data_IF_917252272833
#
_entry.id   IF_917252272833
#
_cell.length_a   1.000
_cell.length_b   1.000
_cell.length_c   1.000
_cell.angle_alpha   90.00
_cell.angle_beta   90.00
_cell.angle_gamma   90.00
#
_symmetry.space_group_name_H-M   'P 1'
#
loop_
_entity.id
_entity.type
_entity.pdbx_description
1 polymer ?
#
# COMPACT_ATOMS: atom_id res chain seq x y z
N UNK A 1 16.79 1.97 29.86
CA UNK A 1 16.36 3.57 30.32
C UNK A 1 15.07 3.29 30.94
N UNK A 2 14.21 4.29 32.16
CA UNK A 2 13.50 4.52 33.05
C UNK A 2 12.29 4.74 32.54
N UNK A 3 10.88 4.62 33.03
CA UNK A 3 9.65 5.35 31.75
C UNK A 3 10.00 7.08 32.31
N UNK A 4 10.79 7.44 33.13
CA UNK A 4 10.92 8.87 33.54
C UNK A 4 11.85 9.33 32.47
N UNK A 5 12.74 8.94 32.22
CA UNK A 5 13.34 9.45 30.73
C UNK A 5 12.88 8.99 29.40
N UNK A 6 12.13 8.20 29.50
CA UNK A 6 11.33 7.94 27.97
C UNK A 6 10.71 9.12 27.96
N UNK A 7 9.74 9.42 29.09
CA UNK A 7 8.98 10.70 28.42
C UNK A 7 9.33 11.89 28.60
N UNK A 8 10.85 12.31 29.20
CA UNK A 8 11.46 13.35 28.73
C UNK A 8 12.03 13.33 27.32
N UNK A 9 12.54 12.03 27.11
CA UNK A 9 13.06 11.81 25.44
C UNK A 9 12.17 11.98 24.41
N UNK A 10 10.70 11.70 24.59
CA UNK A 10 9.77 11.96 23.64
C UNK A 10 9.67 13.26 23.88
N UNK A 11 8.96 13.80 24.92
CA UNK A 11 8.73 15.01 24.81
C UNK A 11 9.44 16.09 23.87
N UNK A 12 11.09 16.03 24.24
CA UNK A 12 12.17 16.58 23.71
C UNK A 12 12.02 16.17 22.21
N UNK A 13 11.61 15.39 21.70
CA UNK A 13 11.45 14.85 20.00
C UNK A 13 10.37 15.31 19.64
N UNK A 14 9.24 15.65 20.45
CA UNK A 14 8.07 16.08 19.91
C UNK A 14 8.25 17.35 20.02
N UNK A 15 8.78 18.27 20.83
CA UNK A 15 9.32 19.79 20.42
C UNK A 15 10.13 19.85 19.33
N UNK A 16 11.21 18.99 19.27
CA UNK A 16 12.22 19.46 18.40
C UNK A 16 11.22 19.02 16.64
N UNK A 17 10.35 18.35 16.85
CA UNK A 17 9.54 18.14 15.35
C UNK A 17 8.76 19.06 15.14
N UNK A 18 7.83 19.58 16.20
CA UNK A 18 7.33 20.76 16.09
C UNK A 18 7.89 22.57 15.77
N UNK A 19 8.96 22.51 15.87
CA UNK A 19 9.91 23.70 15.53
C UNK A 19 10.28 23.33 13.72
N UNK A 20 10.18 21.97 13.69
CA UNK A 20 10.51 21.83 12.45
C UNK A 20 9.00 21.35 11.06
N UNK A 21 7.98 21.04 11.98
CA UNK A 21 6.98 20.93 11.67
C UNK A 21 5.80 21.58 12.11
N UNK A 22 5.35 22.60 12.09
CA UNK A 22 4.45 23.32 13.03
C UNK A 22 2.61 22.86 12.71
N UNK A 23 2.65 21.95 12.18
CA UNK A 23 1.12 21.03 11.70
C UNK A 23 1.34 19.96 12.95
N UNK A 24 2.13 19.88 13.18
CA UNK A 24 2.25 18.96 14.48
C UNK A 24 1.64 19.61 15.21
N UNK A 25 0.55 18.89 16.46
CA UNK A 25 0.89 19.94 18.04
C UNK A 25 2.23 19.93 19.26
N UNK A 26 2.33 20.69 19.87
CA UNK A 26 3.05 20.78 20.72
C UNK A 26 2.89 20.25 21.87
N UNK A 27 2.95 18.97 22.05
CA UNK A 27 2.58 18.19 23.56
C UNK A 27 3.06 18.77 24.73
N UNK A 28 2.40 18.79 25.77
CA UNK A 28 3.14 18.98 26.95
C UNK A 28 3.70 17.65 27.84
N UNK A 29 4.23 18.15 28.33
CA UNK A 29 5.58 16.60 29.19
C UNK A 29 4.27 16.24 30.18
N UNK A 30 2.97 16.40 30.42
CA UNK A 30 2.25 16.10 31.19
C UNK A 30 0.88 14.93 30.52
N UNK A 31 1.12 15.64 29.06
CA UNK A 31 0.40 14.49 28.12
C UNK A 31 1.15 13.24 27.76
N UNK A 32 2.40 13.61 27.57
CA UNK A 32 3.59 12.65 27.41
C UNK A 32 3.76 11.52 28.35
N UNK A 33 3.62 12.08 29.76
CA UNK A 33 3.69 11.34 30.88
C UNK A 33 2.63 10.34 30.59
N UNK A 34 0.93 10.81 30.84
CA UNK A 34 -0.02 10.19 30.39
C UNK A 34 -0.15 9.49 29.96
N UNK A 35 0.65 9.51 28.67
CA UNK A 35 0.97 8.85 27.49
C UNK A 35 1.62 7.39 28.14
N UNK A 36 2.78 7.40 28.11
CA UNK A 36 4.02 6.44 28.49
C UNK A 36 3.05 5.57 29.62
N UNK A 37 2.18 5.93 30.59
CA UNK A 37 1.57 5.39 31.59
C UNK A 37 0.59 4.62 31.02
N UNK A 38 -0.10 4.74 30.32
CA UNK A 38 -1.01 4.02 29.20
C UNK A 38 0.07 2.98 28.51
N UNK A 39 0.67 2.50 28.03
CA UNK A 39 1.49 1.53 27.29
C UNK A 39 1.29 0.11 28.12
N UNK A 40 1.22 -0.72 27.32
CA UNK A 40 1.41 -2.33 27.92
C UNK A 40 2.97 -2.38 28.63
N UNK A 41 2.95 -3.24 29.02
CA UNK A 41 4.21 -3.44 29.51
C UNK A 41 5.58 -3.85 28.54
N UNK A 42 4.80 -4.79 27.70
CA UNK A 42 5.69 -4.90 26.09
C UNK A 42 6.06 -3.95 25.54
N UNK A 43 5.08 -2.69 24.92
CA UNK A 43 5.39 -1.85 24.24
C UNK A 43 6.18 -0.70 25.06
N UNK A 44 6.24 -0.24 26.11
CA UNK A 44 7.30 -0.23 27.46
C UNK A 44 8.69 -0.50 27.19
N UNK A 45 8.61 -1.70 27.16
CA UNK A 45 9.89 -2.57 27.02
C UNK A 45 10.72 -2.27 25.51
N UNK A 46 9.95 -2.18 24.69
CA UNK A 46 10.43 -1.86 23.29
C UNK A 46 10.49 -0.58 23.19
N UNK A 47 9.82 0.76 23.84
CA UNK A 47 9.97 2.15 23.96
C UNK A 47 11.24 2.42 24.96
N UNK A 48 11.83 1.63 25.85
CA UNK A 48 12.78 1.93 26.84
C UNK A 48 14.10 1.38 26.09
N UNK A 49 13.80 0.12 25.35
CA UNK A 49 14.81 -0.34 24.69
C UNK A 49 15.42 0.00 23.25
N UNK A 50 14.41 0.58 22.79
CA UNK A 50 14.45 1.57 21.48
C UNK A 50 15.74 2.48 21.49
N UNK A 51 15.33 3.60 22.92
CA UNK A 51 16.75 4.71 23.03
C UNK A 51 17.45 3.95 23.55
N UNK A 52 17.82 2.86 24.23
CA UNK A 52 19.33 2.36 24.82
C UNK A 52 20.24 2.53 23.57
N UNK A 53 20.10 2.41 22.20
CA UNK A 53 20.74 3.25 21.05
C UNK A 53 20.72 4.53 21.31
N UNK A 54 21.85 5.23 22.34
CA UNK A 54 22.05 7.16 22.26
C UNK A 54 22.20 7.12 20.96
N UNK A 55 21.18 8.20 20.59
CA UNK A 55 21.13 8.55 19.30
C UNK A 55 22.27 10.02 19.21
N UNK A 56 23.61 9.67 18.05
CA UNK A 56 24.95 10.35 18.49
C UNK A 56 23.82 11.72 17.23
N UNK A 57 25.17 12.49 17.34
CA UNK A 57 24.57 14.27 16.86
C UNK A 57 24.30 13.82 15.18
N UNK A 58 24.76 12.54 14.79
CA UNK A 58 24.35 12.21 13.81
C UNK A 58 23.22 10.99 13.07
N UNK A 59 22.48 10.87 14.13
CA UNK A 59 21.14 10.05 14.24
C UNK A 59 20.09 11.37 14.45
N UNK A 60 20.25 12.48 15.17
CA UNK A 60 19.23 13.65 14.71
C UNK A 60 19.28 13.96 13.64
N UNK A 61 19.93 14.38 13.01
CA UNK A 61 19.89 14.34 11.48
C UNK A 61 19.12 13.74 10.49
N UNK A 62 18.82 12.29 11.04
CA UNK A 62 18.62 11.41 9.90
C UNK A 62 17.27 10.97 10.17
N UNK A 63 16.71 11.35 8.88
CA UNK A 63 14.87 11.01 8.45
C UNK A 63 14.19 9.66 8.96
N UNK A 64 14.96 8.87 9.13
CA UNK A 64 14.11 7.54 10.82
C UNK A 64 13.80 8.14 12.03
N UNK A 65 14.26 8.96 12.79
CA UNK A 65 14.21 9.87 14.02
C UNK A 65 12.88 10.42 13.90
N UNK A 66 13.11 11.16 12.89
CA UNK A 66 11.48 12.17 12.66
C UNK A 66 10.51 11.32 12.36
N UNK A 67 10.54 10.05 11.48
CA UNK A 67 9.84 9.09 11.30
C UNK A 67 9.33 8.51 12.15
N UNK A 68 10.13 7.75 13.09
CA UNK A 68 9.79 7.14 14.56
C UNK A 68 8.92 8.12 15.33
N UNK A 69 9.18 9.39 15.48
CA UNK A 69 7.91 10.24 16.11
C UNK A 69 6.89 10.35 15.58
N UNK A 70 6.67 10.61 14.48
CA UNK A 70 5.55 11.13 14.04
C UNK A 70 4.66 9.41 13.88
N UNK A 71 5.36 7.99 13.75
CA UNK A 71 4.50 7.18 13.87
C UNK A 71 4.31 7.01 14.96
N UNK A 72 4.65 7.20 16.25
CA UNK A 72 4.25 7.70 17.43
C UNK A 72 3.00 8.26 17.62
N UNK A 73 3.43 9.63 16.77
CA UNK A 73 2.24 10.72 16.71
C UNK A 73 0.61 10.07 16.35
N UNK A 74 1.18 9.53 15.25
CA UNK A 74 0.09 9.04 14.56
C UNK A 74 -0.54 7.91 15.75
N UNK A 75 0.01 7.04 16.02
CA UNK A 75 -0.42 6.38 17.03
C UNK A 75 -1.30 6.62 18.23
N UNK A 76 -0.48 7.73 18.18
CA UNK A 76 -1.11 8.66 19.45
C UNK A 76 -2.64 9.08 19.31
N UNK A 77 -2.83 9.73 18.01
CA UNK A 77 -4.37 10.20 17.72
C UNK A 77 -5.19 8.91 17.39
N UNK A 78 -5.00 7.95 16.80
CA UNK A 78 -5.85 6.73 17.12
C UNK A 78 -6.19 6.31 18.75
N UNK A 79 -5.57 6.26 19.34
CA UNK A 79 -5.52 6.03 20.82
C UNK A 79 -6.25 6.64 21.66
N UNK A 80 -6.38 8.25 21.19
CA UNK A 80 -6.99 9.38 21.94
C UNK A 80 -8.42 9.20 20.85
N UNK A 81 -8.48 8.78 19.76
CA UNK A 81 -10.06 8.85 19.03
C UNK A 81 -10.78 7.51 19.70
N UNK A 82 -10.14 6.42 20.32
CA UNK A 82 -11.02 5.49 20.27
C UNK A 82 -10.48 4.76 22.08
N UNK A 83 -10.38 4.85 23.12
CA UNK A 83 -10.24 4.82 24.22
C UNK A 83 -10.10 3.56 24.48
N UNK A 84 -11.94 2.92 24.31
CA UNK A 84 -12.57 1.73 24.26
C UNK A 84 -11.81 0.49 23.82
N UNK A 85 -11.39 0.85 22.23
CA UNK A 85 -11.40 -0.42 21.59
C UNK A 85 -9.58 -0.24 21.70
N UNK A 86 -9.04 1.18 21.78
CA UNK A 86 -7.76 0.58 22.59
C UNK A 86 -7.33 -0.14 24.01
N UNK A 87 -8.23 -0.09 24.87
CA UNK A 87 -8.43 -1.20 26.16
C UNK A 87 -8.61 -2.29 25.58
N UNK A 88 -9.75 -2.68 24.44
CA UNK A 88 -9.65 -3.54 24.19
C UNK A 88 -8.54 -4.45 23.14
N UNK A 89 -8.14 -3.79 22.63
CA UNK A 89 -6.76 -4.20 21.85
C UNK A 89 -5.43 -4.67 23.06
N UNK A 90 -5.34 -4.05 24.23
CA UNK A 90 -4.42 -4.27 25.12
C UNK A 90 -5.06 -4.96 26.60
N UNK A 91 -6.03 -5.68 26.12
CA UNK A 91 -6.45 -7.17 26.86
C UNK A 91 -6.19 -8.26 26.03
N UNK A 92 -6.43 -8.01 24.88
CA UNK A 92 -5.99 -9.72 23.89
C UNK A 92 -5.00 -9.64 23.51
N UNK A 93 -3.90 -8.44 23.85
CA UNK A 93 -2.06 -8.57 24.31
C UNK A 93 -1.81 -9.12 25.68
N UNK A 94 -2.51 -9.09 26.63
CA UNK A 94 -2.57 -9.84 27.69
C UNK A 94 -2.88 -11.29 28.08
N UNK A 95 -3.94 -11.77 27.39
CA UNK A 95 -3.96 -13.56 27.27
C UNK A 95 -3.00 -14.05 26.49
N UNK A 96 -2.53 -13.39 25.32
CA UNK A 96 -1.50 -14.69 24.42
C UNK A 96 -0.09 -14.24 25.15
N UNK A 97 0.05 -13.45 26.56
CA UNK A 97 1.45 -13.42 27.33
C UNK A 97 1.07 -14.77 28.22
N UNK A 98 0.02 -14.87 28.56
CA UNK A 98 -0.07 -16.03 29.58
C UNK A 98 -0.19 -17.40 28.67
N UNK A 99 -0.68 -17.79 27.40
CA UNK A 99 -0.52 -18.86 26.70
C UNK A 99 0.80 -18.93 26.73
N UNK A 100 1.66 -18.15 26.78
CA UNK A 100 3.36 -18.07 26.19
C UNK A 100 3.91 -18.44 27.23
N UNK A 101 3.94 -18.20 28.69
CA UNK A 101 4.24 -18.36 29.81
C UNK A 101 3.94 -19.78 30.54
N UNK A 102 2.69 -20.65 29.86
CA UNK A 102 2.12 -21.86 30.21
C UNK A 102 2.57 -23.21 29.43
N UNK A 103 3.42 -22.87 28.17
CA UNK A 103 3.79 -23.73 27.10
C UNK A 103 5.40 -24.25 27.65
N UNK A 104 5.84 -22.86 28.60
CA UNK A 104 7.91 -23.43 28.69
C UNK A 104 7.94 -24.26 30.10
N UNK A 105 6.96 -24.32 30.95
CA UNK A 105 7.25 -25.56 32.43
C UNK A 105 6.58 -26.81 31.77
N UNK A 106 6.53 -27.52 30.65
CA UNK A 106 6.27 -28.73 30.07
C UNK A 106 7.37 -29.63 29.14
N UNK A 107 8.47 -29.43 30.31
CA UNK A 107 9.61 -30.38 29.34
C UNK A 107 9.62 -31.69 30.38
N UNK A 108 9.71 -32.51 30.58
CA UNK A 108 10.18 -33.99 31.41
C UNK A 108 8.84 -34.71 31.34
N UNK A 109 8.33 -35.74 30.33
CA UNK A 109 8.48 -37.33 30.60
C UNK A 109 7.70 -38.01 29.29
N UNK A 110 8.18 -39.19 28.76
CA UNK A 110 8.08 -39.98 27.75
C UNK A 110 7.85 -39.79 26.44
N UNK A 111 8.44 -40.73 25.77
CA UNK A 111 7.93 -41.14 24.07
C UNK A 111 6.93 -41.72 24.03
N UNK A 112 5.72 -41.65 23.35
CA UNK A 112 5.52 -42.53 22.85
C UNK A 112 3.94 -42.12 21.75
N UNK A 113 3.70 -42.84 20.44
CA UNK A 113 2.36 -42.44 19.80
C UNK A 113 2.21 -41.06 18.74
N UNK A 114 2.91 -41.51 17.44
CA UNK A 114 2.40 -40.93 16.18
C UNK A 114 0.98 -40.88 16.42
N UNK A 115 0.23 -39.43 16.54
CA UNK A 115 -1.13 -39.52 16.50
C UNK A 115 -1.35 -38.50 15.24
N UNK A 116 -1.97 -39.47 14.03
CA UNK A 116 -2.37 -38.38 13.03
C UNK A 116 -3.18 -36.90 13.65
N UNK A 117 -2.72 -36.12 13.39
CA UNK A 117 -3.37 -34.73 14.41
C UNK A 117 -4.73 -34.42 13.28
N UNK A 118 -5.51 -34.79 13.00
CA UNK A 118 -6.82 -34.69 12.19
C UNK A 118 -7.24 -32.98 12.62
N UNK A 119 -6.62 -31.93 12.06
CA UNK A 119 -7.06 -30.66 12.00
C UNK A 119 -8.50 -30.68 11.89
N UNK A 120 -9.29 -29.78 12.56
CA UNK A 120 -10.61 -29.16 12.48
C UNK A 120 -10.77 -28.59 10.67
N UNK A 121 -11.63 -29.17 10.03
CA UNK A 121 -12.41 -28.43 9.29
C UNK A 121 -13.43 -28.25 9.52
N UNK A 122 -13.22 -26.55 9.82
CA UNK A 122 -14.08 -25.24 10.12
C UNK A 122 -15.32 -25.48 8.85
N UNK A 123 -16.17 -26.22 8.99
CA UNK A 123 -17.52 -26.01 8.49
C UNK A 123 -18.11 -24.72 8.20
N UNK A 124 -18.88 -24.14 6.70
CA UNK A 124 -19.20 -22.61 7.01
C UNK A 124 -18.85 -21.59 6.79
N UNK A 125 -17.68 -21.08 6.54
CA UNK A 125 -17.27 -20.04 5.66
C UNK A 125 -17.47 -20.04 4.33
N UNK A 126 -18.52 -19.99 3.87
CA UNK A 126 -18.48 -19.27 1.94
C UNK A 126 -17.85 -18.35 1.77
N UNK A 127 -16.40 -18.35 1.89
CA UNK A 127 -15.85 -17.45 1.26
C UNK A 127 -14.94 -17.59 -0.26
N UNK A 128 -16.24 -16.72 -0.86
CA UNK A 128 -16.53 -16.26 -2.36
C UNK A 128 -15.28 -15.39 -2.53
N UNK A 129 -14.07 -15.56 -2.08
CA UNK A 129 -12.81 -15.25 -2.66
C UNK A 129 -12.34 -15.71 -3.65
N UNK A 130 -12.56 -14.96 -4.71
CA UNK A 130 -11.94 -15.71 -6.51
C UNK A 130 -10.47 -16.31 -5.99
N UNK A 131 -10.56 -17.33 -6.16
CA UNK A 131 -8.85 -17.97 -6.55
C UNK A 131 -8.30 -17.77 -7.99
N UNK A 132 -7.47 -17.56 -7.84
CA UNK A 132 -7.06 -17.31 -9.87
C UNK A 132 -5.54 -17.95 -9.88
N UNK A 133 -5.87 -18.74 -11.18
CA UNK A 133 -4.79 -19.51 -11.16
C UNK A 133 -3.38 -18.50 -12.19
N UNK A 134 -2.42 -19.31 -11.33
CA UNK A 134 -1.46 -18.78 -11.84
C UNK A 134 -0.40 -18.60 -13.41
N UNK A 135 -0.09 -17.51 -13.72
CA UNK A 135 0.51 -17.87 -15.43
C UNK A 135 1.06 -16.93 -15.40
N UNK A 136 2.32 -17.21 -15.87
CA UNK A 136 3.48 -16.60 -16.91
C UNK A 136 2.98 -16.04 -18.26
N UNK A 137 2.01 -15.18 -18.81
CA UNK A 137 1.80 -14.70 -19.93
C UNK A 137 2.94 -13.96 -20.24
N UNK A 138 3.41 -14.37 -21.74
CA UNK A 138 4.37 -13.57 -22.41
C UNK A 138 3.52 -12.22 -23.05
N UNK A 139 3.70 -10.89 -22.66
CA UNK A 139 3.09 -9.96 -23.04
C UNK A 139 4.83 -8.75 -23.86
N UNK A 140 3.75 -8.45 -25.08
CA UNK A 140 4.45 -7.78 -26.08
C UNK A 140 3.81 -6.36 -26.18
N UNK A 141 4.26 -5.41 -26.03
CA UNK A 141 3.84 -4.05 -26.50
C UNK A 141 3.27 -3.94 -28.16
N UNK A 142 2.08 -4.15 -28.00
CA UNK A 142 1.82 -3.94 -29.38
C UNK A 142 2.24 -2.15 -30.14
N UNK A 143 2.40 -2.01 -31.05
CA UNK A 143 2.75 -0.42 -31.72
C UNK A 143 1.43 -0.10 -32.02
N UNK A 144 1.03 0.43 -30.93
CA UNK A 144 -0.68 1.35 -30.53
C UNK A 144 -0.80 2.85 -31.30
N UNK A 145 -1.19 3.19 -32.35
CA UNK A 145 -1.74 4.77 -32.70
C UNK A 145 -2.66 5.35 -31.75
N UNK A 146 -2.69 6.55 -32.10
CA UNK A 146 -3.66 7.38 -31.04
C UNK A 146 -4.54 6.87 -31.91
N UNK A 147 -4.87 6.68 -33.77
CA UNK A 147 -6.07 6.55 -34.47
C UNK A 147 -6.53 5.09 -34.41
N UNK A 148 -6.13 3.93 -33.55
CA UNK A 148 -6.36 2.77 -32.79
C UNK A 148 -8.18 3.20 -32.34
N UNK A 149 -9.00 2.47 -33.25
CA UNK A 149 -10.45 2.47 -32.39
C UNK A 149 -10.35 2.00 -31.32
N UNK A 150 -9.57 0.93 -30.85
CA UNK A 150 -10.14 0.94 -29.21
C UNK A 150 -9.52 1.82 -28.48
N UNK A 151 -8.16 2.71 -28.82
CA UNK A 151 -8.02 3.49 -27.80
C UNK A 151 -8.61 4.71 -27.87
N UNK A 152 -9.53 4.95 -29.22
CA UNK A 152 -10.43 6.09 -29.52
C UNK A 152 -12.01 6.02 -28.36
N UNK A 153 -12.03 4.71 -28.80
CA UNK A 153 -13.21 3.88 -27.64
C UNK A 153 -13.04 3.94 -26.26
N UNK A 154 -11.67 3.85 -25.69
CA UNK A 154 -11.46 4.32 -24.29
C UNK A 154 -11.21 5.44 -24.05
N UNK A 155 -10.84 6.52 -24.86
CA UNK A 155 -10.61 7.76 -24.52
C UNK A 155 -12.03 8.49 -24.12
N UNK A 156 -13.30 7.86 -24.97
CA UNK A 156 -14.46 8.21 -24.98
C UNK A 156 -15.05 7.84 -23.22
N UNK A 157 -14.73 6.66 -23.62
CA UNK A 157 -15.54 6.00 -22.12
C UNK A 157 -15.33 6.76 -21.37
N UNK A 158 -13.54 6.61 -20.38
CA UNK A 158 -12.73 7.42 -19.48
C UNK A 158 -13.05 9.04 -19.67
N UNK A 159 -14.02 9.74 -20.87
CA UNK A 159 -14.41 11.01 -20.33
C UNK A 159 -15.84 11.13 -20.18
N UNK A 160 -16.45 10.07 -20.83
CA UNK A 160 -18.31 10.27 -21.04
C UNK A 160 -18.97 9.71 -19.51
N UNK A 161 -17.80 9.18 -18.27
CA UNK A 161 -18.13 8.19 -17.16
C UNK A 161 -19.26 9.17 -16.44
N UNK A 162 -20.30 9.13 -16.40
CA UNK A 162 -21.19 9.74 -15.86
C UNK A 162 -20.63 9.69 -13.90
N UNK A 163 -20.56 10.96 -13.49
CA UNK A 163 -20.90 11.23 -11.86
C UNK A 163 -21.86 9.98 -11.38
N UNK A 164 -21.17 8.72 -10.40
CA UNK A 164 -21.93 7.88 -9.78
C UNK A 164 -22.27 8.66 -8.29
N UNK A 165 -23.07 8.25 -7.81
CA UNK A 165 -23.76 8.66 -6.15
C UNK A 165 -21.99 8.60 -5.31
N UNK A 166 -21.13 8.40 -5.41
CA UNK A 166 -20.07 8.21 -4.93
C UNK A 166 -18.72 7.82 -5.70
N UNK A 167 -17.92 8.32 -4.71
CA UNK A 167 -16.49 8.77 -5.30
C UNK A 167 -15.68 7.22 -5.63
N UNK A 168 -16.08 5.92 -4.62
CA UNK A 168 -15.59 4.85 -5.02
C UNK A 168 -15.94 4.01 -6.23
N UNK A 169 -17.22 3.83 -6.37
CA UNK A 169 -17.97 3.54 -7.30
C UNK A 169 -17.65 4.52 -8.94
N UNK A 170 -17.57 5.54 -8.86
CA UNK A 170 -16.86 6.21 -9.82
C UNK A 170 -15.25 5.74 -10.51
N UNK A 171 -14.44 6.08 -9.14
CA UNK A 171 -13.07 4.96 -9.31
C UNK A 171 -13.28 3.60 -10.12
N UNK A 172 -14.39 2.95 -9.15
CA UNK A 172 -14.20 1.49 -9.63
C UNK A 172 -14.79 1.12 -11.43
N UNK A 173 -15.64 2.17 -11.85
CA UNK A 173 -15.90 2.43 -13.12
C UNK A 173 -14.75 2.83 -13.78
N UNK A 174 -13.75 3.77 -13.72
CA UNK A 174 -12.86 4.48 -14.42
C UNK A 174 -11.78 3.04 -14.33
N UNK A 175 -11.64 2.64 -13.45
CA UNK A 175 -10.41 1.40 -13.46
C UNK A 175 -11.38 0.09 -14.47
N UNK A 176 -12.65 -0.39 -14.37
CA UNK A 176 -13.21 -1.30 -15.15
C UNK A 176 -13.27 -0.50 -16.36
N UNK A 177 -13.36 0.76 -16.65
CA UNK A 177 -12.88 0.78 -18.39
C UNK A 177 -11.54 0.73 -18.73
N UNK A 178 -10.33 0.99 -18.08
CA UNK A 178 -9.46 0.84 -18.46
C UNK A 178 -9.28 -0.56 -19.15
N UNK A 179 -9.59 -1.45 -18.35
CA UNK A 179 -9.50 -2.70 -18.97
C UNK A 179 -10.51 -3.79 -19.68
N UNK A 180 -11.36 -2.50 -20.21
CA UNK A 180 -12.56 -3.05 -21.05
C UNK A 180 -12.10 -3.78 -22.51
N UNK A 181 -10.99 -2.69 -23.02
CA UNK A 181 -11.04 -2.85 -24.15
C UNK A 181 -10.18 -4.13 -24.64
N UNK A 182 -8.52 -3.73 -24.33
CA UNK A 182 -7.73 -5.53 -23.90
C UNK A 182 -6.78 -5.06 -23.15
N UNK A 183 -5.54 -5.51 -22.92
CA UNK A 183 -4.45 -5.01 -21.80
C UNK A 183 -3.32 -4.67 -22.47
N UNK A 184 -3.16 -4.19 -23.87
CA UNK A 184 -2.54 -3.37 -24.23
C UNK A 184 -2.87 -2.06 -24.37
N UNK A 185 -4.13 -1.69 -24.58
CA UNK A 185 -4.80 -0.59 -24.12
C UNK A 185 -4.25 -0.04 -22.96
N UNK A 186 -4.94 -0.74 -22.37
CA UNK A 186 -4.69 -0.34 -20.97
C UNK A 186 -3.35 -0.13 -20.37
N UNK A 187 -2.48 -0.84 -20.83
CA UNK A 187 -0.82 -0.48 -20.79
C UNK A 187 -0.81 0.71 -21.53
N UNK A 188 -1.10 1.13 -22.71
CA UNK A 188 -1.09 2.33 -23.46
C UNK A 188 -1.46 3.91 -22.71
N UNK A 189 -2.74 3.46 -21.98
CA UNK A 189 -3.22 4.84 -21.65
C UNK A 189 -2.31 4.59 -20.22
N UNK A 190 -1.97 3.63 -19.62
CA UNK A 190 -1.36 3.73 -18.00
C UNK A 190 0.43 4.23 -18.38
N UNK A 191 0.78 4.09 -19.14
CA UNK A 191 1.94 4.47 -19.53
C UNK A 191 2.07 6.10 -19.50
N UNK A 192 1.35 6.44 -20.07
CA UNK A 192 0.56 8.19 -20.57
C UNK A 192 -0.07 8.18 -19.31
N UNK A 193 -0.81 7.93 -18.69
CA UNK A 193 -1.03 8.51 -17.36
C UNK A 193 0.32 8.75 -16.65
N UNK A 194 1.05 7.89 -16.11
CA UNK A 194 2.14 7.57 -15.49
C UNK A 194 3.19 8.87 -15.74
N UNK A 195 3.34 9.16 -17.19
CA UNK A 195 4.07 10.32 -17.46
C UNK A 195 3.46 11.46 -17.23
N UNK A 196 2.37 11.47 -17.23
CA UNK A 196 1.46 12.91 -17.14
C UNK A 196 1.74 13.45 -15.37
N UNK A 197 1.27 12.13 -14.53
CA UNK A 197 1.40 12.56 -13.32
C UNK A 197 2.52 13.03 -12.86
N UNK A 198 3.85 12.27 -13.42
CA UNK A 198 5.22 12.38 -13.15
C UNK A 198 5.73 13.73 -13.56
N UNK A 199 4.90 14.63 -14.48
CA UNK A 199 5.10 16.18 -14.58
C UNK A 199 4.49 16.78 -14.09
N UNK A 200 2.80 16.38 -13.55
CA UNK A 200 2.29 17.03 -12.61
C UNK A 200 2.89 17.30 -11.30
N UNK A 201 3.47 15.90 -10.78
CA UNK A 201 3.98 16.38 -9.32
C UNK A 201 5.34 17.29 -9.16
N UNK A 202 5.84 18.04 -10.43
CA UNK A 202 6.48 19.21 -10.19
C UNK A 202 6.07 20.44 -10.85
N UNK A 203 5.21 20.30 -11.71
CA UNK A 203 4.63 21.92 -12.21
C UNK A 203 3.18 22.26 -10.96
N UNK A 204 2.81 23.59 -11.99
CA UNK A 204 1.83 24.07 -11.04
C UNK A 204 0.49 23.44 -11.65
N UNK A 205 -0.59 23.17 -10.40
CA UNK A 205 -1.68 23.04 -10.97
C UNK A 205 -1.83 23.61 -12.12
N UNK A 206 -3.40 23.31 -13.07
CA UNK A 206 -3.57 23.55 -14.29
C UNK A 206 -4.84 24.67 -13.70
N UNK A 207 -4.67 25.39 -14.73
CA UNK A 207 -6.51 25.83 -15.21
C UNK A 207 -7.41 25.59 -14.61
N UNK A 208 -8.38 25.79 -13.38
CA UNK A 208 -9.37 25.00 -13.69
C UNK A 208 -9.40 23.78 -12.93
N UNK A 209 -8.34 23.30 -12.44
CA UNK A 209 -7.70 21.73 -12.00
C UNK A 209 -8.16 20.70 -12.53
N UNK A 210 -8.53 21.01 -14.19
CA UNK A 210 -8.47 20.21 -14.94
C UNK A 210 -7.11 19.53 -15.69
N UNK A 211 -6.52 18.29 -15.54
CA UNK A 211 -5.68 17.45 -15.98
C UNK A 211 -5.24 16.86 -17.21
N UNK A 212 -4.99 17.49 -18.04
CA UNK A 212 -5.23 16.10 -19.38
C UNK A 212 -4.36 15.89 -19.53
N UNK A 213 -4.59 14.04 -19.60
CA UNK A 213 -3.35 12.86 -20.06
C UNK A 213 -3.26 12.82 -22.01
N UNK A 214 -2.41 13.39 -22.24
CA UNK A 214 -2.19 13.77 -23.53
C UNK A 214 -1.66 12.27 -24.35
N UNK A 215 -2.32 11.54 -24.67
CA UNK A 215 -2.10 10.41 -25.55
C UNK A 215 -1.08 10.74 -26.91
N UNK A 216 0.06 9.97 -27.04
CA UNK A 216 0.86 10.16 -28.28
C UNK A 216 1.10 8.38 -28.41
N UNK A 217 1.44 8.25 -29.89
CA UNK A 217 1.43 6.49 -30.82
C UNK A 217 2.37 6.41 -30.30
N UNK A 218 2.79 5.26 -29.83
CA UNK A 218 4.08 4.83 -29.70
C UNK A 218 5.03 4.59 -30.63
N UNK A 219 5.89 5.49 -30.55
CA UNK A 219 6.79 5.72 -31.81
C UNK A 219 6.94 3.84 -32.17
N UNK A 220 7.15 3.29 -33.86
CA UNK A 220 7.93 2.03 -34.27
C UNK A 220 9.05 1.88 -33.15
N UNK A 221 8.87 0.66 -33.43
CA UNK A 221 10.33 -0.08 -32.50
C UNK A 221 11.34 0.15 -33.77
N UNK A 222 12.67 0.71 -33.82
CA UNK A 222 13.39 0.80 -34.76
C UNK A 222 14.58 -0.42 -34.46
N UNK A 223 14.89 -1.02 -35.38
CA UNK A 223 15.74 -2.29 -35.75
C UNK A 223 16.86 -2.38 -34.93
N UNK A 224 16.85 -1.40 -34.35
CA UNK A 224 18.42 -0.95 -33.44
C UNK A 224 18.33 -0.74 -32.16
N UNK A 225 17.07 -0.89 -31.73
CA UNK A 225 16.29 -1.26 -30.70
C UNK A 225 16.40 -2.40 -29.84
N UNK A 226 17.35 -3.22 -30.14
CA UNK A 226 17.88 -4.16 -29.64
C UNK A 226 17.96 -4.63 -28.21
N UNK A 227 16.91 -3.50 -27.33
CA UNK A 227 17.11 -4.46 -25.71
C UNK A 227 15.89 -4.93 -25.43
N UNK A 228 16.81 -6.49 -25.75
CA UNK A 228 15.99 -8.25 -26.04
C UNK A 228 15.15 -8.04 -24.35
N UNK A 229 14.66 -6.84 -23.69
CA UNK A 229 13.79 -7.21 -22.48
C UNK A 229 12.84 -7.11 -22.88
N UNK A 230 11.31 -7.76 -22.84
CA UNK A 230 10.41 -7.34 -23.28
C UNK A 230 9.49 -6.48 -21.83
N UNK A 231 9.34 -5.25 -22.17
CA UNK A 231 9.18 -4.00 -21.38
C UNK A 231 7.79 -4.70 -20.15
N UNK A 232 8.11 -4.82 -18.66
CA UNK A 232 7.50 -5.22 -17.28
C UNK A 232 6.54 -4.45 -17.85
N UNK A 233 4.99 -5.33 -17.87
CA UNK A 233 3.79 -4.90 -17.99
C UNK A 233 3.35 -4.16 -17.22
N UNK A 234 2.66 -2.90 -17.17
CA UNK A 234 2.38 -2.00 -16.14
C UNK A 234 1.87 -2.75 -14.90
N UNK A 235 0.36 -3.50 -14.70
CA UNK A 235 0.23 -4.86 -14.54
C UNK A 235 0.87 -5.71 -13.09
N UNK A 236 1.63 -6.03 -14.35
CA UNK A 236 2.76 -6.63 -13.03
C UNK A 236 3.56 -6.06 -12.25
N UNK A 237 3.12 -5.04 -11.66
CA UNK A 237 3.79 -3.72 -10.90
C UNK A 237 3.06 -3.72 -9.98
N UNK A 238 3.03 -4.06 -8.63
CA UNK A 238 1.62 -3.73 -7.97
C UNK A 238 1.84 -2.44 -7.21
N UNK A 239 2.96 -1.88 -6.85
CA UNK A 239 3.05 -0.32 -6.61
C UNK A 239 2.48 0.46 -7.69
N UNK A 240 2.80 0.15 -9.15
CA UNK A 240 2.46 1.27 -10.17
C UNK A 240 1.03 1.26 -10.40
N UNK A 241 0.37 0.22 -10.45
CA UNK A 241 -1.16 -0.33 -10.15
C UNK A 241 -1.64 0.62 -8.81
N UNK A 242 -1.29 0.58 -7.73
CA UNK A 242 -1.82 1.21 -6.75
C UNK A 242 -1.53 2.21 -6.30
N UNK A 243 -0.51 2.82 -7.04
CA UNK A 243 -0.03 4.69 -7.08
C UNK A 243 -0.86 4.68 -8.16
N UNK A 244 -1.25 4.37 -9.10
CA UNK A 244 -2.38 5.02 -10.24
C UNK A 244 -3.78 5.22 -10.11
N UNK A 245 -4.22 4.07 -9.23
CA UNK A 245 -5.71 4.48 -8.20
C UNK A 245 -5.56 5.51 -7.23
N UNK A 246 -4.10 5.73 -5.97
CA UNK A 246 -4.12 7.20 -5.93
C UNK A 246 -4.28 8.48 -6.32
N UNK A 247 -3.40 8.12 -7.51
CA UNK A 247 -3.41 9.23 -8.42
C UNK A 247 -4.79 9.78 -9.15
N UNK A 248 -5.60 8.68 -9.57
CA UNK A 248 -6.36 8.87 -9.65
C UNK A 248 -7.79 9.68 -8.27
N UNK A 249 -7.53 9.37 -7.38
CA UNK A 249 -8.03 9.40 -6.02
C UNK A 249 -7.75 10.59 -5.22
N UNK A 250 -6.46 11.28 -6.09
CA UNK A 250 -5.90 12.78 -5.14
C UNK A 250 -7.01 13.94 -5.32
N UNK A 251 -7.05 14.79 -4.51
CA UNK A 251 -7.33 16.23 -4.61
C UNK A 251 -7.29 16.78 -5.46
N UNK A 252 -8.61 17.10 -5.98
CA UNK A 252 -8.50 18.37 -7.33
C UNK A 252 -7.93 19.39 -7.05
N UNK A 253 -8.12 20.07 -6.10
CA UNK A 253 -7.65 21.41 -5.31
C UNK A 253 -6.49 21.35 -5.29
N UNK A 254 -5.47 20.35 -4.99
CA UNK A 254 -3.71 20.00 -4.32
C UNK A 254 -3.62 18.86 -4.39
N UNK A 255 -3.40 18.08 -5.87
CA UNK A 255 -2.99 16.73 -5.58
C UNK A 255 -1.29 16.37 -5.34
N UNK A 256 -0.57 17.23 -5.66
CA UNK A 256 0.52 17.69 -5.77
C UNK A 256 1.84 16.67 -4.64
N UNK A 257 1.02 16.99 -3.53
CA UNK A 257 1.85 16.13 -2.33
C UNK A 257 1.76 14.69 -2.84
N UNK A 258 0.18 14.02 -2.97
CA UNK A 258 -0.04 12.62 -3.11
C UNK A 258 1.08 12.37 -4.67
N UNK A 259 1.00 12.69 -6.03
CA UNK A 259 1.40 12.65 -6.97
C UNK A 259 2.89 12.98 -6.53
N UNK A 260 4.02 13.82 -5.67
CA UNK A 260 5.60 13.68 -5.71
C UNK A 260 5.32 12.55 -4.54
N UNK A 261 4.64 11.91 -3.75
CA UNK A 261 4.95 10.89 -3.02
C UNK A 261 5.02 9.63 -3.74
N UNK A 262 3.79 9.45 -4.63
CA UNK A 262 4.14 8.66 -5.99
C UNK A 262 4.89 8.49 -6.85
N UNK A 263 5.61 9.58 -6.79
CA UNK A 263 6.88 9.60 -7.70
C UNK A 263 7.73 8.48 -8.03
N UNK A 264 8.51 7.97 -6.76
CA UNK A 264 9.45 6.81 -7.10
C UNK A 264 8.89 6.04 -7.76
N UNK A 265 7.44 5.43 -7.39
CA UNK A 265 6.75 4.27 -7.95
C UNK A 265 6.11 4.39 -8.89
N UNK A 266 5.98 5.54 -9.49
CA UNK A 266 5.24 6.12 -11.01
C UNK A 266 6.63 5.99 -12.02
N UNK A 267 7.86 6.27 -11.63
CA UNK A 267 8.52 6.42 -12.34
C UNK A 267 9.66 4.97 -13.01
N UNK A 268 9.29 4.17 -12.11
CA UNK A 268 10.62 2.76 -11.96
C UNK A 268 11.69 2.67 -11.86
N UNK A 269 11.73 4.51 -11.23
CA UNK A 269 13.12 4.10 -10.52
C UNK A 269 13.48 3.06 -9.41
N UNK A 270 14.69 2.41 -9.16
CA UNK A 270 14.86 1.61 -8.86
C UNK A 270 15.42 2.08 -7.36
N UNK A 271 14.06 1.80 -6.59
CA UNK A 271 14.49 2.80 -5.31
C UNK A 271 15.58 1.97 -4.22
N UNK A 272 16.38 2.51 -3.36
CA UNK A 272 17.31 1.95 -2.81
C UNK A 272 16.84 1.24 -1.59
N UNK A 273 16.24 -0.18 -1.39
CA UNK A 273 15.60 -0.54 -0.78
C UNK A 273 15.59 -0.05 0.88
N UNK A 274 16.80 0.31 1.61
CA UNK A 274 17.25 0.85 2.48
C UNK A 274 17.11 2.70 2.34
N UNK A 275 17.00 3.53 1.67
CA UNK A 275 17.02 4.35 1.54
C UNK A 275 14.56 4.71 2.15
N UNK A 276 14.26 4.18 1.45
CA UNK A 276 12.91 3.54 1.31
C UNK A 276 12.22 3.72 2.82
N UNK A 277 12.49 3.45 3.46
CA UNK A 277 11.97 3.01 5.26
C UNK A 277 12.48 4.66 5.89
N UNK A 278 12.96 5.65 5.08
CA UNK A 278 13.41 6.66 6.02
C UNK A 278 12.92 8.01 5.33
N UNK A 279 12.06 7.84 4.40
CA UNK A 279 12.41 9.31 3.27
C UNK A 279 10.36 9.73 3.41
N UNK A 280 10.00 8.74 3.70
CA UNK A 280 8.06 8.33 3.26
C UNK A 280 6.98 8.43 4.46
N UNK A 281 6.34 9.19 3.84
CA UNK A 281 5.16 9.22 4.74
C UNK A 281 4.02 8.76 5.46
N UNK A 282 4.91 7.43 5.14
CA UNK A 282 4.33 5.85 5.72
C UNK A 282 4.01 5.82 7.18
N UNK A 283 3.22 5.25 7.98
CA UNK A 283 3.28 4.74 9.44
C UNK A 283 3.93 3.23 9.17
N UNK A 284 4.88 2.90 9.86
CA UNK A 284 5.56 1.70 9.76
C UNK A 284 5.04 0.76 11.20
N UNK A 285 4.62 -0.65 10.84
CA UNK A 285 4.13 -1.56 11.50
C UNK A 285 2.49 -1.40 11.68
N UNK A 286 2.25 -0.50 10.83
CA UNK A 286 0.58 -0.01 10.91
C UNK A 286 -0.18 -1.45 11.20
N UNK A 287 -1.38 -1.20 12.46
CA UNK A 287 -2.48 -1.92 12.06
C UNK A 287 -3.38 -1.71 10.99
N UNK A 288 -4.15 -2.25 10.22
CA UNK A 288 -5.35 -1.64 9.58
C UNK A 288 -6.07 -1.43 9.85
N UNK A 289 -6.50 -1.90 11.20
CA UNK A 289 -7.68 -1.76 11.70
C UNK A 289 -8.10 -0.56 12.82
N UNK A 290 -7.22 0.01 12.99
CA UNK A 290 -8.02 1.57 13.47
C UNK A 290 -7.74 2.80 12.50
N UNK A 291 -7.43 2.32 10.82
CA UNK A 291 -7.78 2.86 10.17
C UNK A 291 -8.66 3.07 9.53
N UNK A 292 -9.23 1.49 9.36
CA UNK A 292 -10.51 1.09 9.20
C UNK A 292 -11.51 2.13 9.68
N UNK A 293 -11.31 1.77 11.36
CA UNK A 293 -12.12 2.52 12.48
C UNK A 293 -12.21 3.78 12.02
N UNK A 294 -11.57 4.72 12.06
CA UNK A 294 -11.77 6.33 11.77
C UNK A 294 -11.95 6.60 10.17
N UNK A 295 -11.58 5.94 8.99
CA UNK A 295 -12.56 6.25 8.03
C UNK A 295 -14.30 5.44 7.85
N UNK A 296 -14.12 4.48 8.21
CA UNK A 296 -15.39 4.16 8.68
C UNK A 296 -16.15 4.97 9.30
N UNK A 297 -15.55 5.62 10.22
CA UNK A 297 -16.68 6.41 11.24
C UNK A 297 -16.71 7.75 10.28
N UNK A 298 -15.66 8.31 9.74
CA UNK A 298 -16.24 9.27 9.07
C UNK A 298 -16.98 9.25 7.61
N UNK A 299 -17.24 7.89 7.27
CA UNK A 299 -18.07 7.16 6.26
C UNK A 299 -19.43 7.68 6.55
N UNK A 300 -19.71 7.10 7.79
CA UNK A 300 -21.13 7.16 8.67
C UNK A 300 -21.14 8.47 9.22
N UNK A 301 -20.52 9.68 9.15
CA UNK A 301 -20.61 11.16 9.75
C UNK A 301 -21.61 11.68 8.71
N UNK A 302 -22.09 12.55 9.29
CA UNK A 302 -23.41 13.45 8.28
C UNK A 302 -22.77 13.66 6.88
N UNK A 303 -21.39 14.01 6.93
CA UNK A 303 -20.68 14.29 5.70
C UNK A 303 -20.20 13.20 4.68
N UNK A 304 -20.82 12.09 5.12
CA UNK A 304 -20.60 11.15 4.11
C UNK A 304 -19.18 10.81 3.61
N UNK A 305 -18.14 11.04 3.93
CA UNK A 305 -16.65 11.30 3.50
C UNK A 305 -16.23 10.04 3.09
N UNK A 306 -15.31 10.03 1.75
CA UNK A 306 -14.68 8.66 1.53
C UNK A 306 -12.95 8.90 1.42
N UNK A 307 -12.49 7.70 1.80
CA UNK A 307 -10.85 7.73 1.80
C UNK A 307 -10.43 6.55 0.93
N UNK A 308 -9.43 6.33 0.60
CA UNK A 308 -8.22 5.77 0.33
C UNK A 308 -7.29 5.63 0.56
N UNK A 309 -6.85 4.53 1.44
CA UNK A 309 -5.66 4.00 1.62
C UNK A 309 -4.59 3.12 1.41
N UNK A 310 -3.86 3.29 0.83
CA UNK A 310 -2.53 2.79 0.27
C UNK A 310 -1.44 2.26 1.09
N UNK A 311 -1.89 0.63 1.13
CA UNK A 311 -1.69 -0.27 2.15
C UNK A 311 -0.08 -0.77 1.35
N UNK A 312 1.16 -0.42 1.95
CA UNK A 312 1.98 -1.37 1.88
C UNK A 312 2.77 -2.43 2.75
N UNK A 313 2.86 -3.75 2.35
CA UNK A 313 3.10 -4.84 2.75
C UNK A 313 4.98 -4.95 2.60
N UNK A 314 5.63 -5.16 3.00
CA UNK A 314 7.03 -5.51 2.25
C UNK A 314 7.62 -6.02 3.68
N UNK A 315 8.58 -7.26 3.07
CA UNK A 315 9.28 -8.04 4.13
C UNK A 315 10.39 -7.33 4.19
N UNK A 316 11.16 -6.70 5.31
CA UNK A 316 12.33 -6.15 5.57
C UNK A 316 13.33 -7.11 6.42
N UNK A 317 12.72 -8.30 6.43
CA UNK A 317 13.98 -9.64 6.60
C UNK A 317 14.42 -10.29 5.31
N UNK A 318 13.78 -10.24 3.91
CA UNK A 318 14.44 -10.63 3.32
C UNK A 318 14.83 -9.10 2.43
N UNK A 319 15.00 -7.81 2.77
CA UNK A 319 16.06 -6.85 2.50
C UNK A 319 17.35 -6.80 3.40
N UNK A 320 17.21 -6.93 4.62
CA UNK A 320 18.20 -7.12 5.40
C UNK A 320 19.05 -8.52 5.08
N UNK A 321 18.36 -9.63 4.76
CA UNK A 321 19.01 -10.69 3.86
C UNK A 321 20.37 -10.49 2.52
N UNK A 322 19.05 -9.77 1.75
CA UNK A 322 19.65 -9.54 0.45
C UNK A 322 20.93 -8.41 0.67
N UNK A 323 20.86 -7.19 1.26
CA UNK A 323 21.37 -6.88 1.80
C UNK A 323 23.29 -7.19 2.08
N UNK A 324 23.08 -8.41 2.64
CA UNK A 324 24.17 -9.22 3.56
C UNK A 324 24.60 -10.05 1.97
N UNK A 325 23.93 -10.70 1.54
CA UNK A 325 23.85 -12.23 0.38
C UNK A 325 23.15 -11.72 -0.46
N UNK A 326 23.18 -11.10 -1.28
CA UNK A 326 22.72 -11.34 -2.79
C UNK A 326 22.41 -12.06 -3.43
N UNK A 327 23.53 -13.29 -3.65
CA UNK A 327 23.59 -14.26 -4.22
C UNK A 327 22.73 -15.91 -3.80
N UNK A 328 22.53 -15.46 -2.42
CA UNK A 328 21.83 -16.51 -1.64
C UNK A 328 20.32 -15.91 -2.21
N UNK A 329 20.16 -14.90 -1.95
CA UNK A 329 18.52 -14.16 -2.23
C UNK A 329 18.16 -14.02 -3.34
N UNK A 330 18.62 -13.87 -4.34
CA UNK A 330 18.38 -13.83 -5.63
C UNK A 330 16.84 -14.65 -6.08
N UNK A 331 17.07 -15.83 -4.91
CA UNK A 331 16.01 -16.85 -5.68
C UNK A 331 15.01 -16.65 -4.92
N UNK A 332 15.25 -16.23 -3.40
CA UNK A 332 13.93 -16.09 -2.55
C UNK A 332 13.00 -15.02 -3.17
N UNK A 333 11.54 -15.47 -2.73
CA UNK A 333 10.65 -14.15 -3.14
C UNK A 333 10.29 -13.27 -1.84
N UNK A 334 10.04 -12.12 -2.04
CA UNK A 334 9.99 -11.32 -0.89
C UNK A 334 8.48 -11.55 -0.58
N UNK A 335 7.80 -11.28 0.47
CA UNK A 335 6.39 -11.11 0.98
C UNK A 335 5.78 -9.41 0.34
N UNK A 336 6.57 -8.79 -0.34
CA UNK A 336 6.19 -7.50 -1.00
C UNK A 336 4.71 -7.18 -1.70
N UNK A 337 4.04 -6.54 -1.07
CA UNK A 337 2.55 -6.56 -1.46
C UNK A 337 2.10 -4.99 -1.82
N UNK A 338 1.74 -4.01 -2.68
CA UNK A 338 1.15 -2.57 -2.48
C UNK A 338 -0.52 -2.99 -2.97
N UNK A 339 -1.33 -2.35 -2.53
CA UNK A 339 -2.95 -2.74 -2.73
C UNK A 339 -3.28 -1.35 -2.33
N UNK A 340 -4.75 -1.04 -2.32
CA UNK A 340 -5.33 0.10 -2.45
C UNK A 340 -7.20 -0.35 -1.19
N UNK A 341 -7.05 0.49 -0.44
CA UNK A 341 -8.57 0.15 0.50
C UNK A 341 -9.39 1.29 0.33
N UNK A 342 -10.38 0.96 -0.31
CA UNK A 342 -11.47 2.36 -0.32
C UNK A 342 -12.73 2.31 0.54
N UNK A 343 -12.47 2.95 0.97
CA UNK A 343 -13.61 3.01 2.34
C UNK A 343 -14.67 4.42 2.23
N UNK A 344 -15.90 4.23 2.12
CA UNK A 344 -17.19 5.27 1.99
C UNK A 344 -18.19 4.86 2.69
N UNK A 345 -19.15 5.52 2.33
CA UNK A 345 -20.54 4.94 2.97
C UNK A 345 -21.12 3.70 2.65
N UNK A 346 -20.74 3.12 1.86
CA UNK A 346 -21.55 2.17 1.31
C UNK A 346 -20.54 1.19 1.79
N UNK A 347 -19.19 1.08 2.23
CA UNK A 347 -18.55 -0.05 2.86
C UNK A 347 -17.09 0.20 2.66
N UNK A 348 -16.12 -0.74 1.98
CA UNK A 348 -15.21 -1.04 1.76
C UNK A 348 -15.22 -1.71 0.12
N UNK A 349 -14.14 -1.20 -0.17
CA UNK A 349 -13.43 -2.31 -1.76
C UNK A 349 -12.04 -2.08 -1.67
N UNK A 350 -11.54 -3.52 -2.34
CA UNK A 350 -10.09 -4.10 -2.28
C UNK A 350 -9.88 -4.13 -3.72
N UNK A 351 -8.34 -3.41 -4.13
CA UNK A 351 -7.96 -3.23 -5.55
C UNK A 351 -6.57 -3.30 -4.90
N UNK A 352 -6.38 -5.03 -6.09
CA UNK A 352 -5.15 -5.59 -5.54
C UNK A 352 -4.64 -5.88 -7.30
N UNK A 353 -3.72 -6.21 -7.39
CA UNK A 353 -3.03 -6.92 -8.86
C UNK A 353 -1.40 -7.19 -7.85
N UNK A 354 -1.34 -8.93 -7.51
CA UNK A 354 -0.13 -9.50 -7.26
C UNK A 354 0.31 -10.30 -8.64
N UNK A 355 1.69 -9.37 -9.40
CA UNK A 355 2.88 -9.18 -9.80
C UNK A 355 2.27 -10.81 -10.76
N UNK A 356 3.52 -11.60 -10.74
CA UNK A 356 4.00 -12.68 -11.70
C UNK A 356 2.99 -14.07 -11.28
N UNK A 357 2.49 -13.84 -9.94
CA UNK A 357 2.49 -14.63 -9.49
C UNK A 357 1.07 -14.64 -8.70
N UNK A 358 0.02 -13.91 -9.43
CA UNK A 358 -1.28 -13.97 -8.77
C UNK A 358 -2.44 -12.88 -9.94
N UNK A 359 -3.17 -12.35 -9.47
CA UNK A 359 -3.87 -11.65 -10.51
C UNK A 359 -3.78 -10.33 -10.78
N UNK A 360 -4.17 -10.20 -12.29
CA UNK A 360 -4.02 -8.60 -12.14
C UNK A 360 -4.96 -8.05 -11.87
N UNK A 361 -4.94 -6.47 -12.30
CA UNK A 361 -6.65 -6.02 -11.59
C UNK A 361 -7.57 -5.98 -12.27
N UNK A 362 -7.46 -6.39 -13.89
CA UNK A 362 -8.38 -7.01 -14.50
C UNK A 362 -8.98 -7.79 -13.85
N UNK A 363 -8.72 -9.11 -13.84
CA UNK A 363 -8.72 -10.26 -13.38
C UNK A 363 -9.20 -10.02 -11.66
N UNK A 364 -8.93 -9.38 -11.36
CA UNK A 364 -9.20 -9.13 -9.49
C UNK A 364 -10.19 -8.30 -9.22
N UNK A 365 -10.57 -7.32 -10.86
CA UNK A 365 -11.50 -6.82 -10.44
C UNK A 365 -13.14 -7.61 -11.30
N UNK A 366 -12.72 -8.32 -12.39
CA UNK A 366 -13.55 -9.02 -13.06
C UNK A 366 -14.31 -10.36 -12.19
N UNK A 367 -13.01 -11.16 -11.30
CA UNK A 367 -13.47 -12.27 -10.25
C UNK A 367 -14.19 -11.79 -9.17
N UNK A 368 -14.32 -10.63 -8.86
CA UNK A 368 -15.38 -10.01 -7.90
C UNK A 368 -14.62 -9.92 -6.88
N UNK A 369 -12.99 -9.57 -6.86
CA UNK A 369 -12.11 -9.00 -5.50
C UNK A 369 -12.14 -7.30 -4.99
N UNK A 370 -12.38 -6.92 -6.14
CA UNK A 370 -13.11 -5.22 -6.10
C UNK A 370 -14.72 -4.87 -5.52
N UNK A 371 -15.16 -5.93 -5.37
CA UNK A 371 -16.68 -5.58 -4.84
C UNK A 371 -16.66 -4.92 -3.58
N UNK A 372 -17.39 -4.21 -3.61
CA UNK A 372 -18.18 -3.85 -1.83
C UNK A 372 -18.33 -4.37 -0.63
N UNK A 373 -17.54 -4.61 0.18
CA UNK A 373 -17.69 -5.18 1.08
C UNK A 373 -18.46 -4.47 2.57
N UNK A 374 -19.68 -5.38 3.47
CA UNK A 374 -20.55 -4.61 4.10
C UNK A 374 -19.43 -4.80 5.38
N UNK A 375 -19.82 -3.84 6.37
CA UNK A 375 -18.20 -3.37 7.65
C UNK A 375 -18.20 -4.36 7.92
N UNK A 376 -19.03 -5.37 8.91
CA UNK A 376 -18.43 -7.02 9.29
C UNK A 376 -17.70 -7.34 8.23
N UNK A 377 -17.94 -7.51 6.90
CA UNK A 377 -17.01 -7.99 6.41
C UNK A 377 -15.56 -7.41 6.13
N UNK A 378 -15.37 -6.21 5.76
CA UNK A 378 -14.55 -5.40 5.66
C UNK A 378 -13.54 -5.31 7.34
N UNK A 379 -14.36 -5.39 8.11
CA UNK A 379 -13.35 -5.54 9.72
C UNK A 379 -13.32 -6.60 9.66
N UNK A 380 -13.80 -8.09 9.49
CA UNK A 380 -13.19 -9.25 9.54
C UNK A 380 -11.65 -9.59 8.74
N UNK A 381 -11.95 -8.83 7.58
CA UNK A 381 -10.73 -9.44 6.59
C UNK A 381 -9.49 -8.38 6.89
N UNK A 382 -9.77 -7.20 7.54
CA UNK A 382 -8.43 -6.07 8.60
C UNK A 382 -8.43 -6.93 9.58
N UNK A 383 -9.14 -7.35 10.51
CA UNK A 383 -8.68 -8.17 11.48
C UNK A 383 -7.12 -9.60 10.99
N UNK A 384 -7.55 -10.18 10.13
CA UNK A 384 -6.96 -11.13 9.33
C UNK A 384 -6.14 -10.39 8.75
N UNK A 385 -6.31 -9.58 8.25
CA UNK A 385 -4.62 -9.13 7.92
C UNK A 385 -3.85 -8.59 8.51
N UNK A 386 -4.08 -7.70 10.17
CA UNK A 386 -3.48 -7.82 11.09
C UNK A 386 -2.89 -8.79 11.91
N UNK A 387 -3.61 -10.27 11.70
CA UNK A 387 -3.01 -11.77 12.36
C UNK A 387 -1.83 -11.64 11.22
N UNK A 388 -1.86 -11.82 10.26
CA UNK A 388 -1.17 -11.63 9.06
C UNK A 388 0.32 -11.44 9.08
N UNK A 389 0.19 -9.88 9.52
CA UNK A 389 1.77 -8.91 9.81
C UNK A 389 1.88 -9.29 11.04
N UNK A 390 0.94 -9.68 12.23
CA UNK A 390 1.44 -10.30 13.66
C UNK A 390 1.53 -8.55 14.56
N UNK A 391 2.44 -8.64 15.17
CA UNK A 391 2.76 -7.57 15.75
C UNK A 391 3.66 -6.62 15.58
N UNK A 392 4.07 -6.92 14.39
CA UNK A 392 5.43 -6.20 13.20
C UNK A 392 6.69 -6.24 14.03
N UNK A 393 7.65 -6.27 13.15
CA UNK A 393 9.22 -6.08 13.76
C UNK A 393 9.53 -7.37 14.65
N UNK A 394 8.63 -8.71 14.53
CA UNK A 394 8.96 -10.15 14.94
C UNK A 394 9.19 -10.40 13.70
N UNK A 395 10.27 -11.01 13.56
CA UNK A 395 10.46 -12.25 12.40
C UNK A 395 9.42 -13.43 13.12
N UNK A 396 8.50 -13.82 11.97
CA UNK A 396 7.75 -15.01 12.00
C UNK A 396 8.20 -16.12 11.03
N UNK A 397 8.17 -17.55 11.52
CA UNK A 397 7.64 -18.14 10.83
C UNK A 397 6.85 -18.05 9.84
N UNK A 398 7.20 -17.99 8.29
CA UNK A 398 5.85 -18.35 7.15
C UNK A 398 5.37 -19.52 7.32
N UNK A 399 4.45 -20.30 8.45
CA UNK A 399 3.99 -21.12 8.69
C UNK A 399 2.93 -21.31 7.54
N UNK A 400 2.14 -22.89 7.72
CA UNK A 400 0.78 -22.98 7.66
C UNK A 400 -0.27 -22.39 7.14
N UNK A 401 -0.24 -21.74 8.74
CA UNK A 401 -1.49 -20.95 9.04
C UNK A 401 -1.38 -19.30 8.44
N UNK A 402 -0.23 -19.22 8.45
CA UNK A 402 0.31 -17.60 7.52
C UNK A 402 -0.20 -17.90 5.65
N UNK A 403 0.10 -18.63 5.74
CA UNK A 403 0.35 -19.44 3.91
C UNK A 403 -1.11 -18.95 3.55
N UNK A 404 -2.63 -19.80 4.64
CA UNK A 404 -3.98 -19.55 4.72
C UNK A 404 -4.05 -18.46 4.59
N UNK A 405 -4.07 -18.09 5.56
CA UNK A 405 -4.37 -16.35 5.52
C UNK A 405 -4.01 -15.50 4.07
N UNK A 406 -2.94 -15.32 3.88
CA UNK A 406 -2.14 -14.45 2.95
C UNK A 406 -2.74 -15.18 1.91
N UNK A 407 -3.44 -16.54 1.51
CA UNK A 407 -3.87 -17.31 0.62
C UNK A 407 -5.27 -16.21 0.24
N UNK A 408 -6.15 -16.82 1.57
CA UNK A 408 -7.30 -15.36 1.71
C UNK A 408 -7.42 -14.08 1.27
N UNK A 409 -6.21 -13.20 1.90
CA UNK A 409 -6.59 -11.96 1.65
C UNK A 409 -6.69 -11.60 0.31
N UNK A 410 -5.41 -12.14 -0.32
CA UNK A 410 -4.84 -11.74 -1.29
C UNK A 410 -5.16 -12.55 -2.54
N UNK A 411 -5.82 -13.98 -2.61
CA UNK A 411 -6.27 -14.47 -3.66
C UNK A 411 -5.07 -15.05 -4.01
N UNK A 412 -3.96 -15.60 -3.54
CA UNK A 412 -2.72 -16.04 -4.10
C UNK A 412 -2.21 -16.84 -3.26
N UNK A 413 -1.82 -18.17 -3.59
CA UNK A 413 -1.04 -19.35 -3.21
C UNK A 413 0.43 -19.39 -3.33
N UNK A 414 1.31 -18.45 -2.76
CA UNK A 414 2.45 -18.35 -2.60
C UNK A 414 3.05 -19.43 -2.86
N UNK A 415 2.84 -20.80 -2.25
CA UNK A 415 3.94 -22.26 -2.49
C UNK A 415 2.81 -22.76 -3.35
N UNK A 416 2.07 -22.81 -4.46
CA UNK A 416 1.98 -23.11 -5.16
C UNK A 416 2.48 -22.23 -6.38
N UNK A 417 2.68 -21.23 -6.84
CA UNK A 417 3.27 -20.13 -7.31
C UNK A 417 5.04 -20.49 -7.19
N UNK A 418 5.32 -20.72 -6.47
CA UNK A 418 7.02 -20.85 -6.64
C UNK A 418 7.26 -22.20 -6.76
N UNK A 419 6.63 -23.24 -7.32
CA UNK A 419 7.22 -24.20 -7.31
C UNK A 419 8.12 -24.74 -8.73
N UNK A 420 7.89 -26.18 -8.92
CA UNK A 420 8.48 -26.53 -10.96
C UNK A 420 7.81 -25.31 -11.76
N UNK A 421 6.76 -25.02 -12.00
CA UNK A 421 5.93 -23.62 -12.23
C UNK A 421 6.95 -22.39 -12.30
N UNK A 422 7.31 -21.95 -10.61
CA UNK A 422 7.70 -20.40 -10.54
C UNK A 422 9.13 -20.13 -10.67
N UNK A 423 9.72 -20.85 -11.51
CA UNK A 423 11.01 -20.41 -12.23
C UNK A 423 12.35 -20.91 -10.88
N UNK A 424 11.78 -22.23 -10.19
CA UNK A 424 12.61 -22.15 -9.47
C UNK A 424 13.57 -21.54 -7.95
N UNK A 425 12.17 -20.27 -7.89
CA UNK A 425 12.12 -19.39 -6.90
C UNK A 425 11.76 -20.10 -5.42
N UNK A 426 12.65 -19.99 -4.78
CA UNK A 426 11.72 -20.04 -3.17
C UNK A 426 11.43 -18.92 -2.23
N UNK A 427 10.12 -19.60 -1.64
CA UNK A 427 9.27 -18.62 -0.49
C UNK A 427 10.49 -18.65 0.67
N UNK A 428 10.85 -17.17 1.13
CA UNK A 428 11.52 -16.38 2.55
C UNK A 428 11.10 -17.83 3.63
N UNK A 429 11.72 -18.42 4.22
CA UNK A 429 11.77 -19.36 5.99
C UNK A 429 11.25 -18.20 6.31
N UNK A 430 11.28 -17.27 6.82
CA UNK A 430 11.04 -15.60 7.50
C UNK A 430 10.55 -14.94 6.66
N UNK A 431 9.70 -14.28 7.35
CA UNK A 431 8.90 -13.12 7.18
C UNK A 431 8.82 -12.26 8.39
N UNK A 432 9.22 -10.54 8.15
CA UNK A 432 9.45 -9.74 9.01
C UNK A 432 8.72 -8.51 8.37
N UNK A 433 7.48 -8.89 8.67
CA UNK A 433 6.43 -7.83 7.97
C UNK A 433 6.33 -6.17 8.10
N UNK A 434 6.29 -5.30 7.19
CA UNK A 434 7.00 -3.54 7.76
C UNK A 434 5.00 -3.33 6.62
N UNK A 435 4.34 -2.91 7.39
CA UNK A 435 3.32 -2.46 7.27
C UNK A 435 3.49 -0.55 7.12
N UNK A 436 3.15 0.02 5.58
CA UNK A 436 3.24 1.57 5.66
C UNK A 436 1.54 1.71 5.39
N UNK A 437 1.41 2.68 5.64
CA UNK A 437 -0.35 3.28 5.20
C UNK A 437 -0.14 4.57 5.21
N UNK A 438 -0.38 5.33 3.85
CA UNK A 438 -0.85 6.61 3.73
C UNK A 438 -2.33 6.69 3.33
N UNK A 439 -3.28 7.61 3.98
CA UNK A 439 -4.41 7.84 3.85
C UNK A 439 -4.65 8.97 3.11
N UNK A 440 -5.48 9.16 2.00
CA UNK A 440 -6.14 9.70 0.89
C UNK A 440 -7.53 10.11 2.07
N UNK A 441 -8.08 11.21 2.14
CA UNK A 441 -9.36 11.49 3.02
C UNK A 441 -10.25 12.38 1.72
N UNK A 442 -11.56 12.17 2.33
CA UNK A 442 -12.11 13.81 1.87
C UNK A 442 -12.53 13.28 0.62
N UNK A 443 -12.25 12.04 -0.05
CA UNK A 443 -11.98 12.46 -1.76
C UNK A 443 -13.71 12.44 -2.58
N UNK A 444 -13.72 13.24 -3.33
CA UNK A 444 -15.03 13.73 -4.10
C UNK A 444 -15.31 13.18 -5.27
N UNK A 445 -16.70 13.25 -5.78
CA UNK A 445 -16.58 12.78 -7.38
C UNK A 445 -15.69 13.28 -8.16
N UNK A 446 -15.91 14.70 -8.22
CA UNK A 446 -15.14 16.20 -8.79
C UNK A 446 -13.56 15.73 -9.12
N UNK A 447 -12.96 14.49 -7.38
CA UNK A 447 -11.30 14.62 -7.72
C UNK A 447 -11.26 13.15 -8.58
N UNK A 448 -12.39 12.30 -8.90
CA UNK A 448 -12.02 11.08 -9.95
C UNK A 448 -12.24 11.41 -11.23
N UNK A 449 -12.64 12.25 -11.04
CA UNK A 449 -12.83 12.65 -12.95
C UNK A 449 -12.25 14.35 -13.15
N UNK A 450 -10.94 14.47 -12.64
CA UNK A 450 -10.31 15.82 -12.83
C UNK A 450 -9.35 15.43 -13.66
N UNK A 451 -9.40 14.44 -14.56
CA UNK A 451 -8.26 13.61 -15.63
C UNK A 451 -9.22 13.96 -16.85
N UNK A 452 -8.88 14.44 -17.78
CA UNK A 452 -9.41 14.94 -19.42
C UNK A 452 -8.31 13.61 -20.58
N UNK A 453 -8.77 12.96 -20.83
CA UNK A 453 -7.88 12.00 -21.86
C UNK A 453 -8.06 12.94 -23.31
N UNK A 454 -6.95 12.86 -23.67
CA UNK A 454 -7.23 13.48 -25.64
C UNK A 454 -5.75 13.34 -26.42
N UNK A 455 -6.04 13.28 -27.55
CA UNK A 455 -4.99 12.87 -28.71
C UNK A 455 -4.04 14.21 -28.55
N UNK A 456 -2.74 14.01 -29.13
CA UNK A 456 -2.11 14.88 -29.65
C UNK A 456 -2.28 15.07 -30.95
N UNK A 457 -3.49 16.21 -31.46
CA UNK A 457 -3.15 16.07 -32.98
C UNK A 457 -1.64 16.20 -33.30
N UNK A 458 -1.86 15.44 -34.61
CA UNK A 458 -0.47 15.94 -35.73
C UNK A 458 -0.23 17.31 -36.02
N UNK A 459 -0.83 18.23 -35.64
CA UNK A 459 -1.00 19.56 -36.11
C UNK A 459 -0.79 20.92 -35.46
N UNK A 460 -0.65 20.77 -33.72
CA UNK A 460 -0.05 21.57 -32.89
C UNK A 460 1.16 21.47 -33.19
N UNK A 461 1.86 22.06 -34.38
CA UNK A 461 3.27 22.19 -33.93
C UNK A 461 3.37 23.18 -33.20
N UNK A 462 4.43 23.58 -32.35
CA UNK A 462 5.20 24.83 -31.97
C UNK A 462 4.87 25.89 -32.64
N UNK A 463 4.05 26.80 -32.04
CA UNK A 463 4.37 28.37 -32.19
C UNK A 463 5.34 28.74 -31.92
N UNK A 464 6.70 28.54 -32.50
CA UNK A 464 7.84 29.19 -32.63
C UNK A 464 7.49 30.35 -32.39
N UNK A 465 7.60 30.95 -30.89
CA UNK A 465 7.93 32.89 -30.53
C UNK A 465 8.94 33.20 -31.47
N UNK A 466 8.94 33.52 -32.50
CA UNK A 466 9.63 34.20 -33.15
C UNK A 466 9.89 35.81 -32.40
N UNK A 467 11.14 35.62 -31.34
CA UNK A 467 10.91 36.82 -31.07
C UNK A 467 11.79 38.15 -31.34
N UNK A 468 10.58 38.66 -32.37
CA UNK A 468 11.15 39.97 -33.09
C UNK A 468 12.25 40.36 -32.23
N UNK A 469 13.21 40.60 -32.01
CA UNK A 469 14.14 42.24 -31.54
C UNK A 469 13.86 43.31 -32.54
N UNK A 470 13.33 44.03 -32.08
CA UNK A 470 13.27 45.67 -32.40
C UNK A 470 14.11 46.48 -31.72
#
# INVERSE_FOLDING_TARGET
MNTSKLVVWLHKCIQEIHLSDPSIDALSIEQVQTWVSNLSEGQLRYAIEFPGIQPTRVWKEQPLYHYIVKAVISWLRIHEAFPEEAARLSSVGGDLVHLTVNNETRTQHDNASVAKETVPTDPDVPTHQPTFPLRFEKFKYPTLTISDPQVQTLIHTLNTIQPSSSPLTTLHHYLTAFFAQDLSTAAFALEHFRTAISAYAITLPPPNNIYKIVLKSTPTPTPDDNDDKPPIPPWFISPLLTSSILALSAPRRNPRPIFKTLLPYITLKPVKPFEKFTKESFVPCARLLPYLLLARNAAKSEGKKTSILHVRLEDTGYYQQFSIDRERMKDVYPFDHHFALGIGPEGMRIWSSFALFGPRLDQWISGGGARVRSWDEAERWVREFDVLVGEGGVEERFDRRRRRVFRRLLGVDLGAGLGEEGRGRVLGECFLPWVGVEVVEGIEVGDVRKFVWVVKGEGEGEVKKEVKKE
#
